data_IF_569146537967
#
_entry.id   IF_569146537967
#
_cell.length_a   1.000
_cell.length_b   1.000
_cell.length_c   1.000
_cell.angle_alpha   90.00
_cell.angle_beta   90.00
_cell.angle_gamma   90.00
#
_symmetry.space_group_name_H-M   'P 1'
#
loop_
_entity.id
_entity.type
_entity.pdbx_description
1 polymer ?
#
# COMPACT_ATOMS: atom_id res chain seq x y z
N UNK A 1 -18.60 10.12 15.56
CA UNK A 1 -18.47 9.95 13.68
C UNK A 1 -19.64 9.77 13.69
N UNK A 2 -20.49 10.11 12.96
CA UNK A 2 -21.27 9.76 12.25
C UNK A 2 -21.23 8.44 11.13
N UNK A 3 -21.87 7.38 11.01
CA UNK A 3 -21.32 6.42 10.15
C UNK A 3 -21.57 6.99 8.72
N UNK A 4 -22.57 8.13 8.19
CA UNK A 4 -22.74 8.50 6.82
C UNK A 4 -21.46 9.17 6.49
N UNK A 5 -20.70 9.72 7.48
CA UNK A 5 -19.42 11.07 7.47
C UNK A 5 -18.20 9.54 7.17
N UNK A 6 -18.28 8.34 8.33
CA UNK A 6 -17.29 7.51 7.95
C UNK A 6 -17.73 6.48 6.41
N UNK A 7 -18.57 6.53 6.07
CA UNK A 7 -18.37 5.63 4.38
C UNK A 7 -18.32 6.76 3.58
N UNK A 8 -18.75 8.28 3.15
CA UNK A 8 -18.60 9.07 1.98
C UNK A 8 -16.79 9.51 2.47
N UNK A 9 -15.89 9.04 3.52
CA UNK A 9 -14.68 9.14 3.49
C UNK A 9 -13.99 8.27 2.78
N UNK A 10 -14.66 7.00 2.56
CA UNK A 10 -14.21 6.09 1.81
C UNK A 10 -14.00 6.23 0.35
N UNK A 11 -14.46 7.35 0.02
CA UNK A 11 -14.55 7.24 -1.44
C UNK A 11 -13.27 8.45 -2.03
N UNK A 12 -12.96 8.40 -2.95
CA UNK A 12 -11.73 9.07 -3.63
C UNK A 12 -11.64 10.53 -3.22
N UNK A 13 -11.10 11.29 -2.97
CA UNK A 13 -10.89 12.58 -1.92
C UNK A 13 -11.57 13.56 -3.35
N UNK A 14 -10.85 13.04 -4.49
CA UNK A 14 -11.83 14.31 -5.72
C UNK A 14 -13.62 14.27 -5.79
N UNK A 15 -13.93 12.48 -5.27
CA UNK A 15 -15.51 12.46 -5.86
C UNK A 15 -15.94 13.25 -4.40
N UNK A 16 -15.27 13.05 -2.78
CA UNK A 16 -15.70 13.54 -1.80
C UNK A 16 -15.95 15.43 -1.63
N UNK A 17 -14.43 15.77 -2.38
CA UNK A 17 -15.11 16.98 -2.93
C UNK A 17 -16.31 17.86 -3.61
N UNK A 18 -16.68 16.83 -4.81
CA UNK A 18 -17.67 17.07 -5.44
C UNK A 18 -18.79 16.70 -4.89
N UNK A 19 -18.99 15.29 -4.90
CA UNK A 19 -20.11 14.73 -4.23
C UNK A 19 -20.32 14.54 -2.67
N UNK A 20 -19.68 14.58 -2.15
CA UNK A 20 -19.70 14.18 -0.59
C UNK A 20 -20.78 14.22 0.47
N UNK A 21 -21.30 16.12 0.00
CA UNK A 21 -22.53 16.35 0.82
C UNK A 21 -23.63 15.44 0.38
N UNK A 22 -24.28 14.85 -1.12
CA UNK A 22 -25.11 14.55 -1.60
C UNK A 22 -25.61 12.93 -0.99
N UNK A 23 -23.51 12.49 -1.41
CA UNK A 23 -23.49 10.45 -0.52
C UNK A 23 -24.11 10.90 0.78
N UNK A 24 -23.79 11.86 1.45
CA UNK A 24 -23.78 11.60 2.51
C UNK A 24 -25.04 12.24 3.55
N UNK A 25 -25.62 12.73 2.31
CA UNK A 25 -27.13 12.87 2.76
C UNK A 25 -28.50 11.85 2.14
N UNK A 26 -27.80 10.92 1.21
CA UNK A 26 -28.85 9.80 0.73
C UNK A 26 -28.07 8.57 1.57
N UNK A 27 -26.77 8.45 2.25
CA UNK A 27 -26.55 7.27 3.15
C UNK A 27 -27.68 7.96 4.71
N UNK A 28 -27.33 9.03 5.04
CA UNK A 28 -28.23 9.32 5.69
C UNK A 28 -29.71 8.71 6.03
N UNK A 29 -29.94 9.06 4.96
CA UNK A 29 -31.42 8.84 4.43
C UNK A 29 -31.52 7.55 4.37
N UNK A 30 -30.96 7.20 3.52
CA UNK A 30 -31.50 5.71 3.18
C UNK A 30 -30.92 4.61 4.51
N UNK A 31 -30.43 4.75 5.60
CA UNK A 31 -29.97 4.46 6.55
C UNK A 31 -29.18 2.58 6.03
N UNK A 32 -28.71 2.15 7.03
CA UNK A 32 -28.08 0.93 7.07
C UNK A 32 -28.03 0.30 5.54
N UNK A 33 -29.08 0.41 4.84
CA UNK A 33 -29.40 -0.69 3.75
C UNK A 33 -28.70 -0.37 2.81
N UNK A 34 -28.25 0.97 2.66
CA UNK A 34 -27.59 1.08 1.16
C UNK A 34 -26.52 1.16 1.87
N UNK A 35 -25.75 0.54 3.35
CA UNK A 35 -24.36 0.61 3.13
C UNK A 35 -23.42 -0.20 1.89
N UNK A 36 -23.71 -1.89 1.65
CA UNK A 36 -23.38 -2.16 0.79
C UNK A 36 -23.33 -2.03 -0.64
N UNK A 37 -24.25 -1.35 -0.62
CA UNK A 37 -23.74 -0.34 -2.04
C UNK A 37 -23.41 0.51 -2.16
N UNK A 38 -23.38 1.64 -1.04
CA UNK A 38 -21.99 2.81 -1.05
C UNK A 38 -20.80 1.89 -0.87
N UNK A 39 -20.29 1.16 0.06
CA UNK A 39 -19.22 0.17 -0.05
C UNK A 39 -18.56 0.09 -1.33
N UNK A 40 -19.60 -0.92 -2.23
CA UNK A 40 -19.42 -1.18 -3.72
C UNK A 40 -19.31 0.04 -4.18
N UNK A 41 -19.58 0.93 -4.39
CA UNK A 41 -19.25 2.72 -4.92
C UNK A 41 -18.20 2.85 -5.11
N UNK A 42 -17.88 3.26 -3.45
CA UNK A 42 -16.76 3.50 -3.18
C UNK A 42 -15.46 2.67 -3.86
N UNK A 43 -15.55 1.39 -3.57
CA UNK A 43 -14.57 0.30 -4.22
C UNK A 43 -14.25 0.11 -5.82
N UNK A 44 -15.48 0.63 -6.86
CA UNK A 44 -15.54 0.97 -7.75
C UNK A 44 -14.82 2.09 -8.07
N UNK A 45 -14.97 2.83 -7.99
CA UNK A 45 -14.53 4.45 -8.16
C UNK A 45 -13.01 4.27 -7.70
N UNK A 46 -12.66 3.61 -6.99
CA UNK A 46 -10.73 3.34 -6.30
C UNK A 46 -10.34 2.04 -7.75
N UNK A 47 -11.41 1.63 -8.27
CA UNK A 47 -10.68 0.87 -9.40
C UNK A 47 -11.05 1.33 -10.64
N UNK A 48 -11.39 2.86 -10.65
CA UNK A 48 -11.29 3.48 -11.71
C UNK A 48 -11.13 4.52 -11.79
N UNK A 49 -9.54 4.87 -11.61
CA UNK A 49 -9.46 6.40 -11.16
C UNK A 49 -10.08 7.26 -12.62
N UNK A 50 -9.66 6.50 -13.99
CA UNK A 50 -10.29 7.70 -14.70
C UNK A 50 -11.53 8.58 -14.50
N UNK A 51 -12.29 7.69 -13.46
CA UNK A 51 -14.02 8.56 -13.52
C UNK A 51 -14.35 9.55 -12.67
N UNK A 52 -12.74 9.83 -11.78
CA UNK A 52 -12.58 10.66 -10.90
C UNK A 52 -13.09 12.31 -11.87
N UNK A 53 -14.18 12.99 -11.36
CA UNK A 53 -13.65 14.20 -11.57
C UNK A 53 -12.57 15.21 -11.09
N UNK A 54 -11.84 15.46 -12.22
CA UNK A 54 -10.25 16.52 -11.89
C UNK A 54 -10.86 17.77 -11.37
N UNK A 55 -10.94 18.05 -10.34
CA UNK A 55 -10.77 19.53 -10.06
C UNK A 55 -9.22 20.08 -10.59
N UNK A 56 -7.92 19.61 -10.21
CA UNK A 56 -6.84 20.66 -10.49
C UNK A 56 -6.36 19.48 -11.72
N UNK A 57 -5.26 19.73 -12.36
CA UNK A 57 -4.25 18.87 -13.24
C UNK A 57 -3.28 18.00 -12.58
N UNK A 58 -3.50 16.75 -13.00
CA UNK A 58 -2.66 15.95 -12.17
C UNK A 58 -3.60 15.59 -10.91
N UNK A 59 -4.70 16.18 -10.07
CA UNK A 59 -5.32 15.42 -8.84
C UNK A 59 -4.96 13.99 -8.72
N UNK A 60 -5.75 13.41 -10.04
CA UNK A 60 -5.89 12.03 -9.78
C UNK A 60 -4.39 11.20 -9.85
N UNK A 61 -3.58 11.45 -10.47
CA UNK A 61 -2.13 10.93 -10.61
C UNK A 61 -1.67 11.05 -9.14
N UNK A 62 -1.76 12.07 -8.81
CA UNK A 62 -0.89 11.97 -7.63
C UNK A 62 -1.44 11.06 -6.18
N UNK A 63 -2.85 10.98 -6.14
CA UNK A 63 -3.32 10.28 -5.27
C UNK A 63 -3.37 8.66 -5.56
N UNK A 64 -3.57 8.28 -6.85
CA UNK A 64 -3.15 7.25 -7.28
C UNK A 64 -1.92 6.83 -7.04
N UNK A 65 -1.05 7.60 -7.38
CA UNK A 65 0.55 7.42 -6.65
C UNK A 65 1.04 7.12 -5.10
N UNK A 66 0.40 8.05 -4.45
CA UNK A 66 0.45 7.64 -3.08
C UNK A 66 -0.35 6.18 -2.86
N UNK A 67 -1.50 6.10 -3.19
CA UNK A 67 -2.21 4.75 -2.76
C UNK A 67 -1.57 3.96 -3.34
N UNK A 68 -0.75 3.60 -4.28
CA UNK A 68 0.53 2.33 -5.03
C UNK A 68 1.38 2.22 -3.43
N UNK A 69 1.94 3.57 -2.99
CA UNK A 69 2.67 3.13 -1.87
C UNK A 69 2.17 2.59 -1.00
N UNK A 70 1.04 3.13 -0.84
CA UNK A 70 0.51 2.75 0.41
C UNK A 70 0.23 0.81 0.31
N UNK A 71 -0.58 0.52 -1.22
CA UNK A 71 -0.39 -0.73 -1.44
C UNK A 71 0.93 -1.68 -1.38
N UNK A 72 1.86 -1.13 -2.15
CA UNK A 72 3.28 -1.43 -1.42
C UNK A 72 3.99 -1.88 -0.34
N UNK A 73 3.19 -0.75 0.32
CA UNK A 73 3.41 -1.21 1.51
C UNK A 73 2.40 -2.17 2.98
N UNK A 74 1.33 -2.27 2.62
CA UNK A 74 0.57 -3.15 2.89
C UNK A 74 1.08 -4.73 1.96
N UNK A 75 1.60 -4.81 1.61
CA UNK A 75 2.08 -6.02 0.48
C UNK A 75 3.56 -6.95 1.18
N UNK A 76 4.76 -5.03 1.36
CA UNK A 76 5.69 -5.68 2.42
C UNK A 76 5.44 -6.01 3.93
N UNK A 77 4.06 -5.88 4.75
CA UNK A 77 3.62 -5.92 5.47
C UNK A 77 3.29 -7.65 5.67
N UNK A 78 1.95 -7.96 4.43
CA UNK A 78 1.48 -9.06 4.34
C UNK A 78 2.77 -10.32 4.12
N UNK A 79 3.79 -9.78 3.09
CA UNK A 79 4.68 -10.70 3.19
C UNK A 79 5.57 -11.28 4.51
N UNK A 80 5.51 -9.92 5.22
CA UNK A 80 6.05 -10.06 6.82
C UNK A 80 5.34 -10.80 7.37
N UNK A 81 3.90 -10.82 7.31
CA UNK A 81 2.96 -11.93 8.46
C UNK A 81 2.77 -13.00 7.90
N UNK A 82 3.45 -13.46 6.85
CA UNK A 82 3.64 -14.68 6.40
C UNK A 82 5.20 -16.25 7.27
N UNK A 83 4.39 -16.84 7.60
CA UNK A 83 5.56 -17.21 8.33
C UNK A 83 6.83 -17.54 7.59
N UNK A 84 8.00 -17.85 8.09
CA UNK A 84 9.19 -18.26 7.40
C UNK A 84 8.98 -18.86 6.32
N UNK A 85 8.55 -18.60 4.82
CA UNK A 85 8.53 -19.63 3.93
C UNK A 85 9.25 -19.04 3.18
N UNK A 86 10.24 -20.39 2.78
CA UNK A 86 11.60 -20.21 2.32
C UNK A 86 11.50 -20.09 0.75
N UNK A 87 9.88 -19.78 0.22
CA UNK A 87 9.45 -20.09 -1.07
C UNK A 87 9.36 -18.34 -1.14
N UNK A 88 8.81 -17.39 -0.26
CA UNK A 88 8.34 -15.79 -0.27
C UNK A 88 9.95 -15.30 0.08
N UNK A 89 11.13 -15.81 0.86
CA UNK A 89 12.05 -14.90 1.46
C UNK A 89 12.61 -14.63 -0.26
N UNK A 90 12.87 -13.28 -0.27
CA UNK A 90 14.33 -13.14 -1.30
C UNK A 90 15.54 -13.71 -1.21
N UNK A 91 16.20 -14.45 -1.76
CA UNK A 91 17.42 -15.16 -1.43
C UNK A 91 18.44 -14.54 -2.58
N UNK A 92 19.37 -14.56 -2.66
CA UNK A 92 20.54 -14.01 -3.07
C UNK A 92 21.10 -15.28 -3.88
N UNK A 93 20.56 -16.57 -3.12
CA UNK A 93 20.88 -17.82 -3.52
C UNK A 93 20.09 -18.72 -4.30
N UNK A 94 19.26 -18.28 -4.11
CA UNK A 94 17.88 -18.78 -4.84
C UNK A 94 16.89 -17.97 -5.76
N UNK A 95 17.43 -17.40 -7.25
CA UNK A 95 16.69 -15.97 -8.05
C UNK A 95 15.54 -16.72 -8.24
N UNK A 96 14.91 -18.21 -8.34
CA UNK A 96 14.00 -18.67 -8.66
C UNK A 96 12.65 -17.83 -7.73
N UNK A 97 13.07 -17.92 -6.01
CA UNK A 97 12.19 -17.33 -5.04
C UNK A 97 11.91 -15.80 -5.35
N UNK A 98 12.87 -15.17 -6.13
CA UNK A 98 13.26 -13.90 -5.97
C UNK A 98 12.55 -13.24 -7.28
N UNK A 99 11.97 -13.81 -8.27
CA UNK A 99 11.83 -13.44 -9.50
C UNK A 99 10.33 -12.31 -9.31
N UNK A 100 9.66 -12.54 -8.55
CA UNK A 100 8.35 -11.68 -8.18
C UNK A 100 8.51 -9.94 -8.01
N UNK A 101 10.27 -10.16 -7.30
CA UNK A 101 10.96 -8.85 -6.56
C UNK A 101 11.44 -7.72 -7.52
N UNK A 102 11.57 -8.68 -9.03
CA UNK A 102 12.21 -7.61 -10.13
C UNK A 102 11.30 -6.94 -10.70
N UNK A 103 9.66 -7.10 -11.09
CA UNK A 103 9.39 -6.35 -11.51
C UNK A 103 8.35 -5.62 -10.22
N UNK A 104 8.15 -5.93 -8.87
CA UNK A 104 8.06 -4.96 -8.39
C UNK A 104 9.11 -3.68 -8.10
N UNK A 105 10.22 -4.12 -7.81
CA UNK A 105 10.95 -2.76 -8.11
C UNK A 105 11.00 -2.29 -9.15
N UNK A 106 10.85 -2.96 -10.22
CA UNK A 106 10.80 -1.74 -10.95
C UNK A 106 8.88 -1.17 -11.20
N UNK A 107 8.50 -1.43 -11.08
CA UNK A 107 7.23 -0.59 -10.37
C UNK A 107 7.07 0.27 -9.44
N UNK A 108 8.02 0.32 -8.69
CA UNK A 108 8.32 0.98 -7.51
C UNK A 108 8.98 2.13 -8.27
N UNK A 109 9.58 1.98 -8.88
CA UNK A 109 10.90 2.79 -9.58
C UNK A 109 10.23 3.96 -10.43
N UNK A 110 8.98 2.89 -11.14
CA UNK A 110 8.54 4.07 -12.16
C UNK A 110 7.30 4.22 -11.42
N UNK A 111 6.96 4.59 -10.60
CA UNK A 111 5.73 5.24 -9.32
C UNK A 111 6.36 6.45 -8.70
N UNK A 112 8.12 6.21 -8.64
CA UNK A 112 8.54 7.12 -8.00
C UNK A 112 8.32 8.31 -8.70
N UNK A 113 8.03 9.26 -7.55
CA UNK A 113 8.01 11.07 -7.64
C UNK A 113 8.83 11.55 -8.21
N UNK A 114 9.62 12.10 -9.57
CA UNK A 114 10.98 12.59 -9.31
C UNK A 114 11.11 13.92 -8.64
N UNK A 115 12.04 14.12 -7.28
CA UNK A 115 12.51 15.34 -7.29
C UNK A 115 12.80 16.20 -7.76
N UNK A 116 12.60 18.03 -8.17
CA UNK A 116 13.49 18.53 -8.82
C UNK A 116 14.74 18.74 -8.79
N UNK A 117 15.47 18.59 -9.26
CA UNK A 117 17.24 18.67 -9.16
C UNK A 117 17.72 19.42 -8.73
N UNK A 118 16.74 20.05 -7.57
CA UNK A 118 17.65 21.39 -7.25
C UNK A 118 18.32 21.29 -6.18
N UNK A 119 19.26 22.03 -5.43
CA UNK A 119 19.65 21.59 -3.74
C UNK A 119 19.10 22.31 -2.68
N UNK A 120 18.16 23.14 -3.21
CA UNK A 120 17.18 24.31 -1.94
C UNK A 120 16.12 22.89 -2.01
N UNK A 121 15.17 22.67 -2.91
CA UNK A 121 14.64 21.50 -2.73
C UNK A 121 15.27 20.14 -2.31
N UNK A 122 16.30 19.37 -2.88
CA UNK A 122 17.01 18.31 -1.89
C UNK A 122 17.14 18.71 -0.51
N UNK A 123 17.51 19.72 -0.19
CA UNK A 123 17.41 19.83 1.20
C UNK A 123 16.59 19.80 2.09
N UNK A 124 14.79 21.13 1.79
CA UNK A 124 14.02 20.56 2.03
C UNK A 124 13.63 19.41 2.36
N UNK A 125 13.35 18.90 1.22
CA UNK A 125 13.07 17.27 1.34
C UNK A 125 13.94 16.50 2.28
N UNK A 126 15.25 16.52 2.09
CA UNK A 126 15.85 15.42 3.19
C UNK A 126 15.44 15.94 5.18
N UNK A 127 15.40 17.28 4.68
CA UNK A 127 14.98 17.93 6.66
C UNK A 127 13.14 17.42 6.88
N UNK A 128 12.39 17.21 5.82
CA UNK A 128 11.64 16.52 5.86
C UNK A 128 10.92 15.35 5.94
N UNK A 129 12.24 14.40 4.81
CA UNK A 129 12.56 13.40 5.17
C UNK A 129 13.12 12.68 6.69
N UNK A 130 13.76 13.68 7.30
CA UNK A 130 14.70 13.22 8.63
C UNK A 130 13.51 13.39 9.41
N UNK A 131 12.77 14.62 9.54
CA UNK A 131 11.89 14.62 10.21
C UNK A 131 10.58 13.58 10.39
N UNK A 132 10.38 13.36 9.51
CA UNK A 132 9.27 12.44 9.70
C UNK A 132 9.74 11.17 10.28
N UNK A 133 10.76 10.85 9.68
CA UNK A 133 11.23 9.22 9.84
C UNK A 133 12.33 9.21 11.13
N UNK A 134 12.81 10.47 12.14
CA UNK A 134 13.33 10.24 12.87
C UNK A 134 12.56 9.27 13.93
N UNK A 135 11.18 9.73 14.11
CA UNK A 135 10.77 8.92 15.24
C UNK A 135 10.42 7.34 14.61
N UNK A 136 9.61 6.82 13.88
CA UNK A 136 10.18 5.64 13.56
C UNK A 136 11.16 4.81 13.53
N UNK A 137 12.42 5.53 12.81
CA UNK A 137 13.98 4.78 12.95
C UNK A 137 14.39 4.80 14.31
N UNK A 138 13.96 5.50 15.50
CA UNK A 138 14.42 5.53 16.90
C UNK A 138 13.15 4.21 17.46
N UNK A 139 11.91 4.55 17.01
CA UNK A 139 11.31 3.07 17.46
C UNK A 139 12.24 1.49 17.05
N UNK A 140 12.79 1.55 15.41
CA UNK A 140 13.04 0.20 15.10
C UNK A 140 14.21 0.12 15.72
N UNK A 141 15.59 1.19 16.05
CA UNK A 141 16.53 0.87 16.67
C UNK A 141 15.88 0.73 18.00
N UNK A 142 15.35 1.02 19.10
CA UNK A 142 14.72 0.32 20.09
C UNK A 142 14.32 -0.88 20.12
N UNK A 143 13.94 -1.48 18.83
CA UNK A 143 13.21 -3.20 18.63
C UNK A 143 14.30 -3.44 18.94
N UNK A 144 15.59 -2.87 17.51
CA UNK A 144 16.84 -3.69 17.30
C UNK A 144 17.40 -4.27 18.81
N UNK A 145 17.87 -2.69 19.28
CA UNK A 145 18.17 -3.16 20.69
C UNK A 145 17.87 -3.56 21.63
N UNK A 146 16.26 -3.83 21.56
CA UNK A 146 15.60 -5.09 22.37
C UNK A 146 16.03 -6.45 22.43
N UNK A 147 15.69 -6.93 21.09
CA UNK A 147 16.20 -8.00 20.45
C UNK A 147 17.72 -8.41 20.87
N UNK A 148 18.95 -7.39 20.58
CA UNK A 148 19.83 -7.67 20.72
C UNK A 148 20.36 -8.13 22.17
N UNK A 149 19.75 -7.36 23.02
CA UNK A 149 19.84 -7.55 24.65
C UNK A 149 19.70 -9.23 24.80
N UNK A 150 19.18 -9.72 23.89
CA UNK A 150 18.79 -11.16 25.00
C UNK A 150 17.30 -10.95 25.78
N UNK A 151 16.70 -9.77 25.99
CA UNK A 151 16.10 -9.55 26.62
C UNK A 151 14.65 -10.34 26.45
N UNK A 152 14.43 -10.32 24.66
CA UNK A 152 13.25 -10.95 24.12
C UNK A 152 13.50 -12.65 24.17
N UNK A 153 14.47 -13.16 24.22
CA UNK A 153 14.27 -14.77 24.78
C UNK A 153 13.77 -15.13 26.13
N UNK A 154 13.74 -14.49 26.76
CA UNK A 154 12.81 -14.72 28.48
C UNK A 154 11.53 -13.77 28.55
N UNK A 155 10.89 -13.15 27.73
CA UNK A 155 9.32 -12.78 27.50
C UNK A 155 8.54 -14.31 27.27
N UNK A 156 7.50 -13.70 28.59
CA UNK A 156 6.46 -15.10 28.45
C UNK A 156 5.51 -13.89 28.83
N UNK A 157 4.13 -14.77 28.04
CA UNK A 157 2.98 -14.41 28.71
C UNK A 157 2.13 -12.99 27.84
N UNK A 158 2.10 -11.93 28.97
CA UNK A 158 1.89 -10.97 28.30
C UNK A 158 2.51 -9.78 28.24
N UNK A 159 3.79 -10.57 28.12
CA UNK A 159 4.79 -9.47 28.01
C UNK A 159 5.50 -10.00 26.70
N UNK A 160 5.08 -11.04 26.09
CA UNK A 160 5.16 -11.55 24.55
C UNK A 160 4.26 -10.88 23.55
N UNK A 161 3.12 -11.05 23.84
CA UNK A 161 1.74 -10.43 22.84
C UNK A 161 2.17 -8.74 23.27
N UNK A 162 2.79 -7.89 24.35
CA UNK A 162 2.99 -6.66 24.13
C UNK A 162 4.25 -6.69 23.53
N UNK A 163 5.03 -7.55 23.04
CA UNK A 163 6.08 -7.19 22.42
C UNK A 163 6.15 -7.55 20.71
N UNK A 164 5.22 -8.64 20.54
CA UNK A 164 4.44 -8.85 18.90
C UNK A 164 3.79 -7.43 18.76
N UNK A 165 2.79 -6.91 19.54
CA UNK A 165 2.01 -6.06 19.41
C UNK A 165 2.66 -4.51 18.89
N UNK A 166 3.76 -4.56 20.05
CA UNK A 166 4.63 -3.14 19.70
C UNK A 166 5.33 -3.26 18.22
N UNK A 167 6.00 -4.73 17.98
CA UNK A 167 6.58 -4.53 16.68
C UNK A 167 5.99 -4.50 15.57
N UNK A 168 4.94 -4.83 15.63
CA UNK A 168 3.22 -4.40 14.04
C UNK A 168 2.99 -3.49 14.30
N UNK A 169 2.78 -2.66 15.44
CA UNK A 169 2.64 -1.29 15.86
C UNK A 169 3.89 -0.42 15.49
N UNK A 170 4.85 -0.63 15.38
CA UNK A 170 6.31 -0.04 14.91
C UNK A 170 6.82 -0.20 13.20
N UNK A 171 6.16 -1.37 13.04
CA UNK A 171 5.84 -1.64 11.10
C UNK A 171 4.60 -0.77 10.38
N UNK A 172 3.34 -0.56 11.29
CA UNK A 172 2.31 -0.35 10.21
C UNK A 172 2.81 1.54 10.54
N UNK A 173 3.22 2.07 11.87
CA UNK A 173 4.13 3.20 12.01
C UNK A 173 5.00 4.18 10.92
N UNK A 174 6.37 2.75 10.58
CA UNK A 174 6.93 3.34 9.63
C UNK A 174 6.05 3.28 8.19
N UNK A 175 5.49 2.39 7.80
CA UNK A 175 4.29 2.59 6.76
C UNK A 175 3.93 3.52 6.31
N UNK A 176 3.02 3.56 7.51
CA UNK A 176 1.89 4.97 7.37
C UNK A 176 3.21 6.16 7.24
N UNK A 177 4.10 6.67 8.05
CA UNK A 177 5.45 7.49 7.76
C UNK A 177 5.78 7.78 6.37
N UNK A 178 6.37 6.69 5.95
CA UNK A 178 6.35 6.69 4.33
C UNK A 178 5.54 7.17 3.31
N UNK A 179 4.09 6.38 3.86
CA UNK A 179 3.15 6.98 3.16
C UNK A 179 2.73 8.83 2.90
N UNK A 180 2.95 9.35 4.11
CA UNK A 180 2.71 10.45 3.93
C UNK A 180 4.30 11.33 4.23
N UNK A 181 5.39 11.12 4.15
CA UNK A 181 6.59 11.39 3.22
C UNK A 181 6.32 11.29 1.45
N UNK A 182 5.95 10.69 0.89
CA UNK A 182 5.35 10.56 -0.36
C UNK A 182 4.25 11.25 -0.93
N UNK A 183 3.53 11.55 0.49
CA UNK A 183 2.01 12.16 -0.08
C UNK A 183 2.46 13.62 -0.13
N UNK A 184 3.53 14.02 0.74
CA UNK A 184 4.42 15.02 0.88
C UNK A 184 5.24 15.42 -0.34
N UNK A 185 6.30 14.27 -0.85
CA UNK A 185 6.98 14.75 -2.10
C UNK A 185 6.35 14.60 -3.07
N UNK A 186 4.67 14.08 -3.87
CA UNK A 186 4.42 13.85 -4.52
C UNK A 186 3.69 15.65 -4.72
N UNK A 187 3.92 16.46 -3.27
CA UNK A 187 3.05 18.01 -3.74
C UNK A 187 4.07 18.89 -4.54
N UNK A 188 5.18 18.57 -4.19
CA UNK A 188 6.62 19.20 -5.13
C UNK A 188 7.36 18.54 -5.99
N UNK A 189 7.15 17.65 -6.17
CA UNK A 189 7.93 16.69 -7.18
C UNK A 189 7.08 16.49 -8.97
N UNK A 190 7.89 16.39 -9.89
CA UNK A 190 7.31 15.74 -10.73
C UNK A 190 6.36 14.71 -10.76
N UNK A 191 5.48 14.57 -11.32
CA UNK A 191 4.63 13.70 -10.81
C UNK A 191 4.97 12.37 -12.06
N UNK A 192 4.34 11.49 -12.37
CA UNK A 192 4.69 10.43 -12.97
C UNK A 192 3.93 10.62 -14.09
N UNK A 193 3.83 10.00 -15.35
CA UNK A 193 2.77 10.59 -16.76
C UNK A 193 1.55 8.70 -16.53
N UNK A 194 0.47 9.30 -17.03
CA UNK A 194 -0.43 8.18 -16.73
C UNK A 194 0.13 7.41 -17.04
N UNK A 195 1.13 6.93 -18.52
CA UNK A 195 1.57 5.98 -18.82
C UNK A 195 2.08 5.05 -17.93
N UNK A 196 3.60 5.91 -17.45
CA UNK A 196 4.37 5.42 -16.24
C UNK A 196 3.87 4.90 -15.03
N UNK A 197 2.50 5.47 -14.74
CA UNK A 197 1.55 5.00 -13.09
C UNK A 197 1.13 3.77 -13.60
N UNK A 198 0.42 3.87 -15.18
CA UNK A 198 -0.46 2.38 -15.47
C UNK A 198 0.78 1.21 -15.58
N UNK A 199 1.95 1.54 -16.06
CA UNK A 199 3.01 0.76 -16.51
C UNK A 199 3.58 0.02 -15.27
N UNK A 200 3.68 1.14 -14.25
CA UNK A 200 3.84 0.99 -12.68
C UNK A 200 3.32 -0.23 -11.87
N UNK A 201 1.81 0.27 -12.30
CA UNK A 201 0.59 -0.61 -11.42
C UNK A 201 0.64 -2.13 -12.12
N UNK A 202 0.57 -2.32 -13.07
CA UNK A 202 1.02 -3.54 -14.26
C UNK A 202 1.72 -3.93 -13.63
N UNK A 203 2.86 -3.79 -13.85
CA UNK A 203 4.19 -4.43 -13.11
C UNK A 203 4.08 -5.15 -11.57
N UNK A 204 3.37 -4.03 -10.68
CA UNK A 204 3.37 -4.60 -9.46
C UNK A 204 2.15 -5.57 -9.09
N UNK A 205 1.25 -5.30 -10.12
CA UNK A 205 -0.04 -6.70 -10.18
C UNK A 205 0.68 -7.65 -10.83
N UNK A 206 1.52 -7.96 -11.50
CA UNK A 206 2.32 -8.23 -12.21
C UNK A 206 3.35 -9.41 -10.81
N UNK A 207 4.18 -8.58 -10.39
CA UNK A 207 4.73 -9.11 -9.27
C UNK A 207 4.08 -9.96 -8.29
N UNK A 208 2.77 -9.41 -7.93
CA UNK A 208 1.91 -10.15 -6.73
C UNK A 208 1.02 -11.43 -7.52
N UNK A 209 0.70 -11.31 -8.52
CA UNK A 209 0.40 -12.85 -8.86
C UNK A 209 1.31 -13.50 -9.30
N UNK A 210 2.44 -13.42 -9.48
CA UNK A 210 4.00 -14.18 -9.40
C UNK A 210 3.83 -14.82 -7.76
N UNK A 211 3.76 -13.84 -7.15
CA UNK A 211 4.25 -14.13 -5.70
C UNK A 211 3.02 -14.94 -4.60
N UNK A 212 1.77 -14.73 -5.32
CA UNK A 212 0.49 -15.39 -5.27
C UNK A 212 0.49 -16.80 -5.71
N UNK A 213 1.07 -17.16 -6.84
CA UNK A 213 1.07 -18.38 -7.89
C UNK A 213 2.44 -19.13 -7.41
N UNK A 214 3.55 -18.61 -6.70
CA UNK A 214 4.51 -19.51 -6.27
C UNK A 214 4.10 -20.20 -4.78
N UNK A 215 2.94 -19.13 -3.86
CA UNK A 215 2.28 -19.37 -2.86
C UNK A 215 1.39 -20.77 -3.04
N UNK A 216 1.04 -20.64 -3.94
CA UNK A 216 0.00 -21.38 -4.54
C UNK A 216 0.40 -22.71 -4.97
N UNK A 217 1.87 -22.73 -5.58
CA UNK A 217 2.23 -24.11 -6.60
C UNK A 217 2.95 -24.57 -5.16
N UNK A 218 3.60 -23.66 -3.95
CA UNK A 218 4.09 -24.43 -2.90
C UNK A 218 2.73 -25.05 -2.23
N UNK A 219 2.04 -24.49 -1.38
CA UNK A 219 0.66 -25.43 -1.26
C UNK A 219 0.63 -26.30 -1.36
N UNK A 220 0.62 -26.98 -3.22
CA UNK A 220 0.32 -28.22 -3.57
C UNK A 220 1.71 -29.23 -3.60
N UNK A 221 2.91 -28.81 -3.16
CA UNK A 221 4.13 -29.64 -2.66
C UNK A 221 4.21 -29.45 -1.30
N UNK A 222 3.57 -29.16 -0.36
CA UNK A 222 3.64 -28.94 1.06
C UNK A 222 2.24 -29.23 1.83
N UNK A 223 1.97 -29.51 2.85
CA UNK A 223 0.75 -29.84 3.30
C UNK A 223 -0.25 -28.86 3.82
N UNK A 224 -1.21 -28.74 3.10
CA UNK A 224 -2.15 -27.22 3.32
C UNK A 224 -2.25 -26.59 4.47
N UNK A 225 -1.33 -25.01 4.34
CA UNK A 225 -1.97 -24.54 6.10
C UNK A 225 -2.88 -23.28 5.61
N UNK A 226 -3.61 -22.88 6.42
CA UNK A 226 -4.91 -22.04 6.05
C UNK A 226 -4.26 -20.24 6.12
N UNK A 227 -2.83 -20.20 6.92
CA UNK A 227 -2.58 -19.20 6.32
C UNK A 227 -2.08 -18.55 5.30
N UNK A 228 -1.55 -20.09 4.64
CA UNK A 228 -1.10 -19.70 3.25
C UNK A 228 -2.06 -19.25 1.73
N UNK A 229 -2.96 -19.87 2.17
CA UNK A 229 -4.38 -19.12 1.11
C UNK A 229 -4.64 -18.45 1.61
N UNK A 230 -5.41 -17.51 2.80
CA UNK A 230 -5.58 -15.83 2.82
C UNK A 230 -4.49 -15.15 2.48
N UNK A 231 -2.95 -15.27 2.71
CA UNK A 231 -2.34 -14.38 1.85
C UNK A 231 -2.24 -14.68 0.02
N UNK A 232 -2.17 -15.95 -0.53
CA UNK A 232 -2.40 -16.11 -1.64
C UNK A 232 -3.60 -15.23 -2.05
N UNK A 233 -5.11 -15.54 -1.63
CA UNK A 233 -5.81 -14.41 -1.88
C UNK A 233 -6.15 -13.24 -1.81
N UNK A 234 -4.79 -12.68 -0.11
CA UNK A 234 -5.32 -11.36 -0.47
C UNK A 234 -3.98 -10.69 -1.56
N UNK A 235 -3.05 -11.56 -1.69
CA UNK A 235 -2.27 -11.19 -2.67
C UNK A 235 -2.90 -10.92 -4.39
N UNK A 236 -3.40 -11.97 -4.50
CA UNK A 236 -4.20 -11.82 -5.68
C UNK A 236 -5.36 -10.80 -5.69
N UNK A 237 -6.22 -10.61 -4.46
CA UNK A 237 -7.18 -9.20 -4.58
C UNK A 237 -5.52 -8.19 -4.38
N UNK A 238 -4.71 -7.56 -3.96
CA UNK A 238 -3.89 -6.73 -4.65
C UNK A 238 -3.42 -6.62 -5.80
N UNK A 239 -3.19 -8.05 -6.09
CA UNK A 239 -2.83 -8.17 -8.05
C UNK A 239 -4.30 -7.56 -8.72
N UNK A 240 -5.08 -8.02 -8.52
CA UNK A 240 -6.10 -7.92 -9.04
C UNK A 240 -6.80 -6.19 -9.05
N UNK A 241 -6.90 -5.57 -8.10
CA UNK A 241 -6.77 -3.93 -7.39
C UNK A 241 -6.39 -3.10 -8.64
N UNK A 242 -4.62 -3.43 -8.67
CA UNK A 242 -3.74 -3.43 -9.21
C UNK A 242 -3.52 -2.84 -10.90
N UNK A 243 -3.60 -4.15 -11.51
CA UNK A 243 -4.01 -4.55 -12.72
C UNK A 243 -5.37 -3.87 -13.18
N UNK A 244 -6.69 -3.82 -12.35
CA UNK A 244 -7.61 -3.23 -12.98
C UNK A 244 -7.11 -1.55 -13.32
N UNK A 245 -6.69 -0.80 -12.24
CA UNK A 245 -6.66 -0.11 -12.58
C UNK A 245 -5.69 0.57 -12.96
N UNK A 246 -4.42 0.23 -13.33
CA UNK A 246 -3.14 0.44 -14.63
C UNK A 246 -4.33 0.24 -16.01
N UNK A 247 -5.03 -1.09 -16.12
CA UNK A 247 -5.50 -1.00 -17.37
C UNK A 247 -6.93 0.23 -17.57
N UNK A 248 -7.81 0.66 -16.31
CA UNK A 248 -8.61 1.85 -16.72
C UNK A 248 -7.91 3.43 -16.44
N UNK A 249 -6.38 3.32 -16.57
CA UNK A 249 -5.64 4.18 -16.74
C UNK A 249 -5.30 4.45 -18.15
N UNK A 250 -4.66 3.37 -18.88
CA UNK A 250 -4.37 3.16 -19.70
C UNK A 250 -5.37 3.40 -20.88
N UNK A 251 -7.01 3.35 -20.35
CA UNK A 251 -8.17 3.12 -21.64
C UNK A 251 -8.36 4.35 -21.79
N UNK A 252 -8.68 5.36 -20.95
CA UNK A 252 -8.89 6.75 -20.84
C UNK A 252 -8.20 7.79 -21.80
N UNK A 253 -7.01 7.24 -22.44
CA UNK A 253 -5.84 8.06 -22.81
C UNK A 253 -6.23 7.92 -24.41
N UNK A 254 -6.68 6.53 -24.76
CA UNK A 254 -7.36 5.97 -26.34
C UNK A 254 -8.47 7.08 -26.80
#
# INVERSE_FOLDING_TARGET
>A
MNAATLLTRLYPPAVRERWGEDIRHEVSASGIRSWPDTLAGAARLWLHPGDWPETFTGQTRRVVTVALFALTAATGLLLRSAEPSTTLTADVHHPATSLWLAPLLLGIGLAAPLPPLSGAALRGLTAAAVRTLAAPTAAVVALCLTAWSGTAEHLTGFADTAAVTSYWLTLGFVALRLCVLVARIARTAALPTTRRLSTALLHIGTALTLAAGQNLLAMVRTAPHPGSLAESTALGLLAATAISTGHDLRQKRA
#
